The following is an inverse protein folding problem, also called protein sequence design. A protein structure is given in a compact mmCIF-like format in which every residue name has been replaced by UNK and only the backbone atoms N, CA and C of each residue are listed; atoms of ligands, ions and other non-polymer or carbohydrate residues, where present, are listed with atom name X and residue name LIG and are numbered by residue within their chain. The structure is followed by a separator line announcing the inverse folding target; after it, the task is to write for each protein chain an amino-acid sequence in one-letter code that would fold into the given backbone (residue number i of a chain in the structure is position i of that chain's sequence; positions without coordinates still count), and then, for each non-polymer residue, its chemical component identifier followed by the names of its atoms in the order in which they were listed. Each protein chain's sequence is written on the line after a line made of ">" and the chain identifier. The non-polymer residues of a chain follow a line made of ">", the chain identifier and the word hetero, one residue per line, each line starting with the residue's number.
data_IF_791420618215
#
_entry.id   IF_791420618215
#
_cell.length_a   1.000
_cell.length_b   1.000
_cell.length_c   1.000
_cell.angle_alpha   90.00
_cell.angle_beta   90.00
_cell.angle_gamma   90.00
#
_symmetry.space_group_name_H-M   'P 1'
#
loop_
_entity.id
_entity.type
_entity.pdbx_description
1 polymer ?
#
# COMPACT_ATOMS: atom_id res chain seq x y z
N UNK A 1 -17.08 3.08 16.52
CA UNK A 1 -17.17 0.83 16.32
C UNK A 1 -18.53 0.71 16.70
N UNK A 2 -19.32 0.59 15.94
CA UNK A 2 -20.18 -0.27 15.84
C UNK A 2 -20.04 -2.05 15.93
N UNK A 3 -18.42 -1.72 15.26
CA UNK A 3 -17.60 -3.62 14.99
C UNK A 3 -17.30 -3.72 16.53
N UNK A 4 -17.58 -3.01 17.68
CA UNK A 4 -17.34 -3.54 19.17
C UNK A 4 -17.72 -4.80 19.32
N UNK A 5 -16.88 -6.15 19.10
CA UNK A 5 -17.73 -7.51 18.87
C UNK A 5 -18.57 -7.67 20.70
N UNK A 6 -19.93 -7.85 20.91
CA UNK A 6 -20.15 -8.31 21.60
C UNK A 6 -19.48 -9.60 22.62
N UNK A 7 -18.50 -10.28 22.37
CA UNK A 7 -18.09 -11.01 23.21
C UNK A 7 -17.00 -10.45 24.09
N UNK A 8 -16.43 -8.61 23.79
CA UNK A 8 -15.97 -7.73 24.81
C UNK A 8 -17.37 -7.76 26.08
N UNK A 9 -18.32 -7.24 25.54
CA UNK A 9 -19.07 -7.00 26.62
C UNK A 9 -19.55 -7.90 27.55
N UNK A 10 -19.57 -9.50 26.79
CA UNK A 10 -20.12 -10.56 27.23
C UNK A 10 -18.89 -11.24 28.30
N UNK A 11 -17.38 -11.19 27.90
CA UNK A 11 -16.24 -11.31 28.48
C UNK A 11 -15.69 -10.34 29.62
N UNK A 12 -15.71 -9.18 29.51
CA UNK A 12 -15.05 -7.88 30.05
C UNK A 12 -15.92 -7.73 31.06
N UNK A 13 -16.86 -6.75 30.09
CA UNK A 13 -17.85 -6.12 31.30
C UNK A 13 -19.13 -5.38 30.27
N UNK A 14 -19.80 -6.68 31.08
CA UNK A 14 -21.55 -6.46 30.10
C UNK A 14 -21.88 -4.48 29.77
N UNK A 15 -21.77 -3.37 30.62
CA UNK A 15 -21.92 -1.78 30.38
C UNK A 15 -20.76 -1.49 29.32
N UNK A 16 -19.39 -2.08 28.96
CA UNK A 16 -18.41 -1.70 28.14
C UNK A 16 -19.29 -1.06 26.69
N UNK A 17 -19.09 0.24 26.74
CA UNK A 17 -19.32 1.26 25.77
C UNK A 17 -18.01 1.71 25.16
N UNK A 18 -17.67 2.00 24.14
CA UNK A 18 -16.68 2.80 23.16
C UNK A 18 -16.95 3.38 22.06
N UNK A 19 -17.74 4.61 22.08
CA UNK A 19 -17.43 5.59 21.27
C UNK A 19 -16.83 6.14 20.21
N UNK A 20 -16.86 6.57 19.40
CA UNK A 20 -15.52 7.43 18.12
C UNK A 20 -14.67 8.01 19.48
N UNK A 21 -14.85 9.42 20.38
CA UNK A 21 -13.78 10.05 20.55
C UNK A 21 -12.77 8.63 21.70
N UNK A 22 -13.65 7.90 22.59
CA UNK A 22 -13.02 7.06 23.32
C UNK A 22 -11.81 5.94 22.89
N UNK A 23 -12.52 5.18 21.31
CA UNK A 23 -11.77 4.81 20.66
C UNK A 23 -10.67 5.45 20.28
N UNK A 24 -10.79 6.04 19.57
CA UNK A 24 -9.50 7.22 19.17
C UNK A 24 -8.70 7.58 19.98
N UNK A 25 -8.86 7.88 21.52
CA UNK A 25 -8.11 7.97 22.41
C UNK A 25 -7.04 7.12 22.86
N UNK A 26 -8.07 5.60 22.87
CA UNK A 26 -6.91 4.46 23.06
C UNK A 26 -6.23 4.14 22.02
N UNK A 27 -6.96 4.49 20.44
CA UNK A 27 -5.82 4.34 19.49
C UNK A 27 -4.70 4.94 19.45
N UNK A 28 -5.11 6.49 19.75
CA UNK A 28 -3.57 6.86 19.58
C UNK A 28 -2.84 7.41 21.16
N UNK A 29 -3.49 7.39 22.38
CA UNK A 29 -2.62 6.94 23.92
C UNK A 29 -2.52 5.73 23.86
N UNK A 30 -2.67 4.92 23.96
CA UNK A 30 -2.52 3.13 24.33
C UNK A 30 -1.81 2.50 23.16
N UNK A 31 -2.55 2.05 22.14
CA UNK A 31 -1.89 1.41 20.79
C UNK A 31 -0.71 1.64 19.89
N UNK A 32 -1.07 2.95 19.79
CA UNK A 32 0.10 3.67 18.90
C UNK A 32 1.69 4.12 19.49
N UNK A 33 1.22 4.56 20.82
CA UNK A 33 2.66 4.40 21.51
C UNK A 33 3.24 3.00 22.50
N UNK A 34 2.39 2.41 22.15
CA UNK A 34 2.99 0.38 22.28
C UNK A 34 3.44 0.21 21.34
N UNK A 35 2.86 0.08 20.35
CA UNK A 35 3.17 -0.05 18.61
C UNK A 35 4.86 0.53 18.50
N UNK A 36 4.92 1.68 18.53
CA UNK A 36 6.20 2.34 18.55
C UNK A 36 7.10 1.73 19.49
N UNK A 37 7.27 1.90 20.64
CA UNK A 37 7.74 1.41 21.39
C UNK A 37 8.36 0.07 21.20
N UNK A 38 7.62 -0.93 20.59
CA UNK A 38 7.71 -1.65 20.05
C UNK A 38 8.74 -2.19 19.16
N UNK A 39 8.44 -1.62 18.11
CA UNK A 39 8.66 -1.31 16.74
C UNK A 39 10.53 -0.71 17.12
N UNK A 40 10.59 0.11 18.09
CA UNK A 40 11.83 0.79 18.17
C UNK A 40 13.06 -0.04 19.03
N UNK A 41 12.13 -0.85 19.92
CA UNK A 41 12.79 -2.19 20.88
C UNK A 41 13.21 -2.97 19.75
N UNK A 42 12.31 -3.52 18.50
CA UNK A 42 12.85 -4.71 17.55
C UNK A 42 13.94 -4.22 16.85
N UNK A 43 13.99 -2.42 16.10
CA UNK A 43 14.59 -2.26 15.35
C UNK A 43 15.91 -2.08 15.83
N UNK A 44 16.12 -1.42 17.22
CA UNK A 44 17.35 -1.84 18.26
C UNK A 44 17.99 -3.09 17.94
N UNK A 45 17.55 -3.81 18.07
CA UNK A 45 17.99 -5.43 18.04
C UNK A 45 18.33 -6.27 16.19
N UNK A 46 17.73 -5.62 15.70
CA UNK A 46 17.47 -6.07 13.87
C UNK A 46 18.60 -5.55 13.39
N UNK A 47 19.60 -6.91 12.79
CA UNK A 47 20.67 -6.68 12.14
C UNK A 47 20.53 -5.87 10.77
N UNK A 48 19.65 -6.27 10.58
CA UNK A 48 19.54 -5.61 9.08
C UNK A 48 17.73 -5.44 8.70
N UNK A 49 17.36 -4.41 7.82
CA UNK A 49 16.33 -3.71 7.69
C UNK A 49 16.00 -3.83 6.42
N UNK A 50 15.10 -3.62 5.84
CA UNK A 50 14.77 -3.35 4.54
C UNK A 50 13.41 -2.40 4.52
N UNK A 51 13.01 -1.92 3.61
CA UNK A 51 12.16 -0.51 3.66
C UNK A 51 11.28 -1.07 2.49
N UNK A 52 10.03 -0.95 2.53
CA UNK A 52 9.10 -0.31 1.37
C UNK A 52 8.08 0.43 1.55
N UNK A 53 8.41 1.19 -0.01
CA UNK A 53 7.24 2.69 -0.16
C UNK A 53 6.20 2.00 -0.70
N UNK A 54 4.99 2.70 -1.54
CA UNK A 54 4.34 3.07 -1.88
C UNK A 54 3.41 4.33 -2.03
N UNK A 55 2.82 4.44 -2.65
CA UNK A 55 2.61 5.86 -2.81
C UNK A 55 0.78 6.22 -3.14
N UNK A 56 -0.28 6.52 -2.27
CA UNK A 56 -2.11 6.50 -2.82
C UNK A 56 -2.19 7.94 -2.50
N UNK A 57 -3.24 8.47 -4.38
CA UNK A 57 -3.55 9.48 -4.19
C UNK A 57 -4.90 9.16 -3.24
N UNK A 58 -5.25 10.66 -2.05
CA UNK A 58 -6.33 10.93 -1.47
C UNK A 58 -6.79 12.41 -2.88
N UNK A 59 -7.66 12.16 -2.82
CA UNK A 59 -8.00 13.61 -3.93
C UNK A 59 -6.51 14.41 -4.10
N UNK A 60 -6.53 15.62 -3.61
CA UNK A 60 -4.78 16.30 -4.20
C UNK A 60 -3.99 16.20 -2.58
N UNK A 61 -3.98 15.25 -1.70
CA UNK A 61 -2.77 14.58 -1.07
C UNK A 61 -2.49 13.29 -1.10
N UNK A 62 -1.14 13.29 -1.43
CA UNK A 62 -0.04 12.25 -1.65
C UNK A 62 0.02 11.56 -0.76
N UNK A 63 -0.58 10.54 -0.07
CA UNK A 63 -0.01 9.46 0.95
C UNK A 63 1.34 8.49 0.61
N UNK A 64 2.10 8.75 1.39
CA UNK A 64 3.68 7.89 1.51
C UNK A 64 3.68 7.06 2.53
N UNK A 65 2.73 5.87 2.71
CA UNK A 65 3.67 4.97 3.44
C UNK A 65 4.87 4.43 3.77
N UNK A 66 5.74 4.40 4.15
CA UNK A 66 6.89 3.63 4.69
C UNK A 66 7.06 2.63 5.55
N UNK A 67 7.19 1.37 4.99
CA UNK A 67 7.08 -0.07 5.94
C UNK A 67 8.63 -0.31 5.76
N UNK A 68 8.82 -1.03 7.00
CA UNK A 68 10.22 -1.37 7.56
C UNK A 68 9.76 -3.21 7.95
N UNK A 69 10.93 -3.90 7.12
CA UNK A 69 10.78 -5.37 7.22
C UNK A 69 12.12 -5.82 7.63
N UNK A 70 12.28 -6.37 8.81
CA UNK A 70 13.25 -7.03 9.36
C UNK A 70 12.84 -8.26 10.31
N UNK A 71 13.81 -9.22 11.20
CA UNK A 71 13.66 -10.36 11.35
C UNK A 71 13.93 -10.57 12.90
N UNK A 72 13.44 -10.83 13.69
CA UNK A 72 13.73 -10.89 15.02
C UNK A 72 13.50 -12.61 15.91
N UNK A 73 14.31 -13.06 16.56
CA UNK A 73 14.52 -14.64 16.50
C UNK A 73 13.24 -15.17 17.66
N UNK A 74 12.62 -14.38 17.68
CA UNK A 74 11.04 -14.45 18.68
C UNK A 74 9.92 -14.71 17.39
N UNK A 75 9.82 -13.67 16.90
CA UNK A 75 8.73 -13.46 15.82
C UNK A 75 9.16 -14.01 14.43
N UNK A 76 10.36 -14.08 14.20
CA UNK A 76 10.89 -14.54 12.57
C UNK A 76 10.71 -13.28 11.67
N UNK A 77 10.24 -13.23 10.29
CA UNK A 77 10.32 -12.41 9.48
C UNK A 77 8.96 -11.08 10.16
N UNK A 78 9.35 -10.33 10.43
CA UNK A 78 8.59 -8.81 10.76
C UNK A 78 8.30 -8.09 9.86
N UNK A 79 7.12 -7.22 8.90
CA UNK A 79 6.76 -6.50 8.51
C UNK A 79 5.61 -5.25 9.47
N UNK A 80 6.16 -3.73 9.48
CA UNK A 80 5.44 -3.21 10.42
C UNK A 80 5.64 -1.96 9.26
N UNK A 81 4.80 -0.70 10.01
CA UNK A 81 4.66 0.77 9.67
C UNK A 81 5.84 1.24 9.70
N UNK A 82 6.35 1.95 9.54
CA UNK A 82 7.78 2.75 10.07
C UNK A 82 7.18 4.39 10.46
N UNK A 83 6.88 4.65 9.22
CA UNK A 83 6.22 6.10 8.78
C UNK A 83 4.59 6.11 8.12
N UNK A 84 4.17 7.22 8.39
CA UNK A 84 3.11 7.36 7.39
C UNK A 84 2.78 8.96 7.50
N UNK A 85 2.88 9.40 6.29
CA UNK A 85 2.58 10.75 6.24
C UNK A 85 2.11 11.33 4.42
N UNK A 86 1.72 12.93 4.41
CA UNK A 86 1.53 13.52 3.03
C UNK A 86 2.61 14.09 2.79
N UNK A 87 2.99 13.79 1.27
CA UNK A 87 3.71 14.57 0.98
C UNK A 87 2.98 15.43 -0.49
N UNK A 88 3.98 17.19 -0.35
CA UNK A 88 3.70 17.97 -1.06
C UNK A 88 3.72 17.55 -3.00
N UNK A 89 4.55 16.54 -3.02
CA UNK A 89 5.20 16.33 -4.57
C UNK A 89 6.22 14.30 -4.73
N UNK A 90 6.08 14.28 -5.74
CA UNK A 90 6.88 12.92 -5.63
C UNK A 90 8.14 12.82 -6.56
N UNK A 91 8.90 13.87 -6.26
CA UNK A 91 9.97 13.85 -6.39
C UNK A 91 11.18 12.70 -6.10
N UNK A 92 11.56 12.28 -7.03
CA UNK A 92 13.07 11.38 -6.53
C UNK A 92 13.67 11.26 -4.88
N UNK A 93 14.15 12.77 -5.41
CA UNK A 93 14.90 13.27 -4.00
C UNK A 93 13.49 13.94 -2.64
N UNK A 94 12.63 14.39 -2.79
CA UNK A 94 11.91 14.53 -1.71
C UNK A 94 11.05 12.71 -0.91
N UNK A 95 11.14 11.80 -2.03
CA UNK A 95 10.72 10.29 -1.43
C UNK A 95 12.13 9.92 -0.73
N UNK A 96 12.72 9.88 -1.13
CA UNK A 96 14.34 9.57 -0.51
C UNK A 96 14.42 10.12 0.60
N UNK A 97 14.29 11.43 0.69
CA UNK A 97 14.77 12.46 1.56
C UNK A 97 13.83 11.65 3.01
N UNK A 98 12.76 11.61 2.64
CA UNK A 98 11.62 11.35 3.49
C UNK A 98 11.60 9.79 3.84
N UNK A 99 12.11 9.30 3.24
CA UNK A 99 12.87 7.96 3.53
C UNK A 99 13.64 7.81 4.88
N UNK A 100 15.00 8.56 4.30
CA UNK A 100 16.18 8.94 5.11
C UNK A 100 15.98 9.41 6.46
N UNK A 101 14.97 10.56 6.64
CA UNK A 101 14.32 11.09 7.85
C UNK A 101 14.08 9.96 8.69
N UNK A 102 13.19 9.47 7.98
CA UNK A 102 12.38 8.04 9.12
C UNK A 102 12.90 7.00 9.29
N UNK A 103 14.79 7.07 8.18
CA UNK A 103 15.68 5.73 8.44
C UNK A 103 16.37 6.31 10.12
N UNK A 104 16.38 8.10 9.90
CA UNK A 104 17.77 8.10 11.25
C UNK A 104 17.05 8.53 12.57
N UNK A 105 15.42 9.14 12.39
CA UNK A 105 14.84 9.21 13.42
C UNK A 105 14.99 7.81 13.99
N UNK A 106 14.96 6.66 13.61
CA UNK A 106 14.76 5.19 14.38
C UNK A 106 16.32 4.66 14.16
N UNK A 107 17.42 4.89 13.64
CA UNK A 107 18.82 4.69 14.37
C UNK A 107 18.73 3.66 13.50
N UNK A 108 18.08 3.23 12.14
CA UNK A 108 18.58 2.08 11.53
C UNK A 108 19.37 2.46 9.73
N UNK A 109 19.09 3.45 9.48
CA UNK A 109 20.29 3.83 8.57
C UNK A 109 21.68 2.74 7.81
N UNK A 110 22.29 2.44 8.71
CA UNK A 110 23.32 1.96 8.96
C UNK A 110 22.96 -0.17 8.65
N UNK A 111 21.92 -0.10 8.64
CA UNK A 111 21.09 -1.36 8.99
C UNK A 111 20.71 -1.74 7.47
N UNK A 112 20.04 -0.39 6.78
CA UNK A 112 19.05 -0.40 5.42
C UNK A 112 20.27 -1.80 4.41
N UNK A 113 19.27 -2.87 4.33
CA UNK A 113 20.07 -3.79 3.05
C UNK A 113 19.30 -3.84 1.33
N UNK A 114 18.17 -3.22 1.93
CA UNK A 114 17.19 -3.30 0.45
C UNK A 114 16.11 -2.32 0.42
N UNK A 115 15.90 -1.76 -0.48
CA UNK A 115 14.87 -0.98 -0.95
C UNK A 115 13.86 -1.51 -1.83
N UNK A 116 11.99 -1.39 -1.57
CA UNK A 116 11.42 -1.80 -2.33
C UNK A 116 10.00 -1.08 -2.79
N UNK A 117 10.05 -1.04 -3.64
CA UNK A 117 8.77 -0.01 -4.50
C UNK A 117 8.21 -0.61 -5.76
N UNK A 118 7.30 0.56 -6.06
CA UNK A 118 6.86 0.17 -7.24
C UNK A 118 7.96 0.25 -8.68
N UNK A 119 7.43 -0.49 -10.06
CA UNK A 119 8.37 -0.54 -10.93
C UNK A 119 8.85 1.62 -11.29
N UNK A 120 7.92 2.06 -11.24
CA UNK A 120 7.79 3.55 -11.57
C UNK A 120 9.61 4.37 -11.89
N UNK A 121 9.22 4.61 -12.55
CA UNK A 121 10.84 5.45 -13.33
C UNK A 121 10.98 6.23 -12.00
N UNK A 122 10.03 6.81 -11.32
CA UNK A 122 10.63 7.56 -10.11
C UNK A 122 11.75 6.99 -8.84
N UNK A 123 11.47 5.61 -8.82
CA UNK A 123 11.83 4.40 -7.68
C UNK A 123 13.03 4.05 -8.31
N UNK A 124 13.29 3.23 -9.50
CA UNK A 124 14.44 2.89 -10.00
C UNK A 124 15.02 3.02 -11.32
N UNK A 125 14.32 4.13 -11.63
CA UNK A 125 14.78 4.61 -12.92
C UNK A 125 14.41 3.93 -14.44
N UNK A 126 14.27 4.87 -15.45
CA UNK A 126 13.50 4.24 -16.54
C UNK A 126 14.31 3.89 -17.20
N UNK A 127 14.59 3.12 -18.38
CA UNK A 127 15.63 2.57 -19.42
C UNK A 127 16.14 3.61 -20.09
N UNK A 128 15.67 4.63 -19.97
CA UNK A 128 16.21 6.10 -20.79
C UNK A 128 17.48 6.83 -19.83
N UNK A 129 16.95 6.11 -18.12
CA UNK A 129 17.70 7.12 -17.45
C UNK A 129 18.75 6.35 -16.93
N UNK A 130 19.57 5.50 -17.56
CA UNK A 130 20.92 4.52 -16.86
C UNK A 130 21.13 4.22 -16.04
N UNK A 131 20.02 4.28 -15.29
CA UNK A 131 19.36 4.31 -13.42
C UNK A 131 19.88 5.10 -12.67
N UNK A 132 19.97 6.73 -12.91
CA UNK A 132 20.25 7.81 -12.32
C UNK A 132 19.23 8.58 -11.81
N UNK A 133 19.42 9.31 -10.61
CA UNK A 133 18.11 10.38 -10.47
C UNK A 133 17.06 9.30 -10.31
N UNK A 134 17.11 8.09 -9.48
CA UNK A 134 15.70 7.83 -9.05
C UNK A 134 16.23 7.71 -7.24
N UNK A 135 14.88 7.27 -6.47
CA UNK A 135 15.31 6.69 -5.17
C UNK A 135 15.50 6.01 -4.84
N UNK A 136 16.04 4.86 -5.71
CA UNK A 136 16.63 4.00 -5.12
C UNK A 136 18.58 4.22 -5.16
N UNK A 137 18.69 4.71 -6.48
CA UNK A 137 20.08 5.40 -6.43
C UNK A 137 20.52 6.30 -5.44
N UNK A 138 19.14 6.90 -5.15
CA UNK A 138 19.63 8.31 -3.94
C UNK A 138 20.10 7.41 -2.48
N UNK A 139 19.21 6.47 -2.48
CA UNK A 139 19.37 5.72 -0.93
C UNK A 139 20.46 5.06 -1.25
N UNK A 140 20.55 4.53 -1.99
CA UNK A 140 22.67 4.12 -2.00
C UNK A 140 23.71 5.19 -2.13
N UNK A 141 23.37 6.32 -2.80
CA UNK A 141 24.17 7.04 -2.30
C UNK A 141 24.50 7.95 -0.43
N UNK A 142 23.64 7.56 0.19
CA UNK A 142 23.44 7.92 1.24
C UNK A 142 23.87 6.65 2.37
N UNK A 143 24.27 5.27 1.74
CA UNK A 143 24.78 4.57 2.47
C UNK A 143 25.98 4.31 1.84
N UNK A 144 27.01 3.79 3.01
CA UNK A 144 28.51 3.29 2.61
C UNK A 144 28.19 1.56 1.98
N UNK A 145 27.50 0.90 2.22
CA UNK A 145 27.27 -0.43 1.58
C UNK A 145 26.45 -0.50 0.56
N UNK A 146 26.28 -1.87 -0.16
CA UNK A 146 25.32 -1.83 -1.37
C UNK A 146 24.01 -2.41 -1.05
N UNK A 147 22.98 -1.96 -1.51
CA UNK A 147 21.46 -2.24 -1.17
C UNK A 147 20.94 -2.90 -2.18
N UNK A 148 20.05 -3.77 -2.02
CA UNK A 148 19.47 -4.25 -3.14
C UNK A 148 17.92 -3.61 -3.67
N UNK A 149 18.09 -3.05 -4.92
CA UNK A 149 16.54 -2.67 -5.17
C UNK A 149 15.44 -3.74 -5.55
N UNK A 150 14.47 -3.96 -4.92
CA UNK A 150 13.63 -4.83 -5.70
C UNK A 150 12.19 -4.11 -5.93
N UNK A 151 11.81 -4.59 -7.11
CA UNK A 151 10.61 -3.80 -7.47
C UNK A 151 9.14 -4.56 -7.18
N UNK A 152 8.50 -3.83 -7.65
CA UNK A 152 7.05 -4.58 -7.17
C UNK A 152 6.90 -5.84 -8.07
N UNK A 153 6.67 -7.31 -7.52
CA UNK A 153 6.32 -8.19 -8.45
C UNK A 153 4.29 -7.95 -9.33
N UNK A 154 3.51 -7.52 -8.43
CA UNK A 154 2.46 -7.13 -8.71
C UNK A 154 2.50 -6.04 -9.85
N UNK A 155 3.40 -4.96 -10.20
CA UNK A 155 3.71 -3.63 -10.87
C UNK A 155 4.09 -4.93 -12.03
N UNK A 156 4.89 -5.60 -12.27
CA UNK A 156 5.66 -6.34 -13.19
C UNK A 156 4.39 -7.12 -13.89
N UNK A 157 4.07 -8.08 -13.03
CA UNK A 157 2.27 -8.73 -13.68
C UNK A 157 1.18 -7.33 -14.35
N UNK A 158 1.19 -6.73 -13.83
CA UNK A 158 0.45 -5.80 -14.19
C UNK A 158 0.97 -5.47 -15.90
N UNK A 159 2.49 -4.63 -16.00
CA UNK A 159 3.16 -4.02 -17.27
C UNK A 159 2.99 -5.33 -17.76
N UNK A 160 3.15 -6.49 -17.52
CA UNK A 160 3.39 -7.51 -18.73
C UNK A 160 1.58 -7.66 -19.10
N UNK A 161 0.84 -7.69 -18.40
CA UNK A 161 -0.42 -7.87 -19.34
C UNK A 161 -1.20 -7.05 -19.46
N UNK A 162 -0.79 -5.30 -19.37
CA UNK A 162 -0.93 -4.13 -20.09
C UNK A 162 -0.23 -4.64 -21.61
N UNK A 163 0.69 -4.89 -21.21
CA UNK A 163 1.41 -4.40 -22.55
C UNK A 163 1.35 -5.67 -23.51
N UNK A 164 0.60 -7.17 -23.22
CA UNK A 164 -0.01 -8.21 -24.44
C UNK A 164 -1.42 -7.45 -24.47
N UNK A 165 -2.46 -6.74 -23.99
CA UNK A 165 -3.68 -6.46 -24.02
C UNK A 165 -3.10 -5.02 -25.27
N UNK A 166 -2.47 -4.38 -25.59
CA UNK A 166 -1.98 -3.30 -26.38
C UNK A 166 -1.71 -4.29 -27.36
N UNK A 167 -1.22 -5.21 -27.36
CA UNK A 167 -0.97 -6.26 -29.14
C UNK A 167 -2.15 -6.51 -29.44
N UNK A 168 -3.43 -6.56 -28.79
CA UNK A 168 -4.52 -7.05 -29.11
C UNK A 168 -5.20 -6.01 -30.21
N UNK A 169 -5.93 -6.54 -31.42
CA UNK A 169 -6.61 -5.46 -32.69
C UNK A 169 -7.43 -4.31 -32.04
N UNK A 170 -7.93 -4.75 -30.93
CA UNK A 170 -9.29 -4.50 -29.96
C UNK A 170 -8.67 -4.20 -28.55
N UNK A 171 -9.18 -2.87 -28.02
CA UNK A 171 -8.97 -2.01 -26.96
C UNK A 171 -9.88 -2.76 -26.09
N UNK A 172 -9.53 -4.02 -24.88
CA UNK A 172 -10.34 -5.00 -24.18
C UNK A 172 -10.91 -4.10 -23.18
N UNK A 173 -10.04 -3.01 -22.79
CA UNK A 173 -10.45 -2.00 -21.39
C UNK A 173 -11.62 -1.29 -21.81
N UNK A 174 -11.29 -0.70 -23.47
CA UNK A 174 -12.29 0.11 -23.56
C UNK A 174 -13.78 -0.47 -23.68
N UNK A 175 -13.74 -2.30 -24.47
CA UNK A 175 -14.98 -2.66 -24.70
C UNK A 175 -15.69 -3.06 -23.18
N UNK A 176 -14.66 -3.23 -21.93
CA UNK A 176 -14.97 -3.90 -20.67
C UNK A 176 -15.89 -2.31 -20.07
N UNK A 177 -15.09 -1.61 -20.06
CA UNK A 177 -15.55 0.00 -19.55
C UNK A 177 -16.78 0.38 -20.47
N UNK A 178 -17.42 0.03 -21.15
CA UNK A 178 -18.75 0.40 -22.45
C UNK A 178 -19.43 -0.87 -21.90
N UNK A 179 -19.31 -1.51 -21.20
CA UNK A 179 -20.22 -3.16 -20.73
C UNK A 179 -20.53 -2.64 -19.59
N UNK A 180 -19.50 -2.15 -18.52
CA UNK A 180 -19.96 -1.80 -17.12
C UNK A 180 -20.66 -0.30 -17.63
N UNK A 181 -20.23 0.66 -18.22
CA UNK A 181 -21.09 1.99 -18.31
C UNK A 181 -22.45 1.31 -18.56
N UNK A 182 -22.60 0.79 -19.39
CA UNK A 182 -23.99 0.02 -19.90
C UNK A 182 -24.85 0.12 -19.19
N UNK A 183 -24.62 -0.64 -17.69
CA UNK A 183 -25.38 -1.27 -16.80
C UNK A 183 -25.31 -0.46 -15.76
N UNK A 184 -24.14 0.40 -15.49
CA UNK A 184 -24.10 1.27 -13.99
C UNK A 184 -25.31 2.28 -13.86
N UNK A 185 -25.42 2.72 -14.95
CA UNK A 185 -26.01 4.62 -14.73
C UNK A 185 -27.81 4.14 -14.78
N UNK A 186 -28.23 3.01 -15.79
CA UNK A 186 -29.92 2.84 -15.89
C UNK A 186 -30.57 1.52 -15.55
N UNK A 187 -31.05 1.55 -14.51
CA UNK A 187 -32.10 0.81 -13.96
C UNK A 187 -32.83 -0.56 -14.67
N UNK A 188 -33.28 0.44 -15.57
CA UNK A 188 -34.19 -0.46 -16.65
C UNK A 188 -33.37 -1.78 -17.82
N UNK A 189 -32.05 -1.55 -17.66
CA UNK A 189 -30.66 -1.99 -18.23
C UNK A 189 -30.69 -3.18 -17.43
N UNK A 190 -30.46 -3.29 -16.09
CA UNK A 190 -30.16 -3.64 -14.71
C UNK A 190 -30.90 -4.87 -14.62
N UNK A 191 -32.83 -4.41 -14.77
CA UNK A 191 -33.64 -5.24 -14.64
C UNK A 191 -33.73 -6.36 -15.75
N UNK A 192 -33.74 -6.08 -16.64
CA UNK A 192 -33.53 -6.92 -18.27
C UNK A 192 -32.43 -7.78 -18.10
N UNK A 193 -30.87 -7.16 -17.61
CA UNK A 193 -30.19 -8.10 -17.32
C UNK A 193 -30.19 -9.44 -16.20
N UNK A 194 -30.81 -8.93 -15.03
CA UNK A 194 -31.86 -9.73 -13.95
C UNK A 194 -32.35 -10.86 -14.53
N UNK A 195 -33.13 -10.49 -15.41
CA UNK A 195 -34.31 -10.98 -16.19
C UNK A 195 -33.22 -12.23 -16.66
N UNK A 196 -32.60 -11.79 -17.80
CA UNK A 196 -31.84 -12.71 -18.31
C UNK A 196 -30.91 -13.62 -17.58
N UNK A 197 -30.22 -13.42 -16.21
CA UNK A 197 -29.76 -13.90 -15.80
C UNK A 197 -30.25 -14.97 -15.23
N UNK A 198 -31.32 -14.95 -14.45
CA UNK A 198 -32.51 -15.92 -13.90
C UNK A 198 -32.80 -16.88 -15.17
N UNK A 199 -33.44 -16.18 -16.40
CA UNK A 199 -33.30 -17.58 -17.82
C UNK A 199 -32.38 -18.10 -17.75
N UNK A 200 -30.87 -17.74 -17.42
CA UNK A 200 -29.87 -18.55 -17.74
C UNK A 200 -29.57 -19.43 -16.71
N UNK A 201 -30.28 -19.57 -15.64
CA UNK A 201 -30.03 -19.99 -14.21
C UNK A 201 -28.27 -19.40 -13.90
N UNK A 202 -27.73 -18.42 -13.76
CA UNK A 202 -26.93 -17.63 -13.22
C UNK A 202 -26.71 -16.69 -12.50
N UNK A 203 -26.42 -16.44 -11.79
CA UNK A 203 -26.57 -15.93 -10.17
C UNK A 203 -26.23 -14.13 -10.49
N UNK A 204 -26.90 -13.30 -10.56
CA UNK A 204 -26.66 -11.64 -10.77
C UNK A 204 -25.92 -11.47 -10.28
N UNK A 205 -24.30 -10.64 -10.35
CA UNK A 205 -23.53 -9.94 -9.40
C UNK A 205 -23.58 -8.90 -10.02
N UNK A 206 -23.31 -8.32 -8.87
CA UNK A 206 -23.45 -6.54 -9.30
C UNK A 206 -21.60 -5.78 -9.33
N UNK A 207 -21.97 -5.96 -11.00
CA UNK A 207 -20.65 -4.73 -10.78
C UNK A 207 -20.34 -3.97 -10.02
N UNK A 208 -19.26 -3.78 -9.48
CA UNK A 208 -18.86 -2.63 -8.41
C UNK A 208 -18.39 -1.40 -8.73
N UNK A 209 -17.62 -1.30 -10.02
CA UNK A 209 -16.77 -0.36 -10.03
C UNK A 209 -15.65 -0.91 -11.41
N UNK A 210 -15.49 -0.16 -11.94
CA UNK A 210 -13.93 -0.03 -12.61
C UNK A 210 -13.12 1.03 -11.91
N UNK A 211 -11.88 0.61 -11.57
CA UNK A 211 -10.85 0.77 -11.32
C UNK A 211 -9.81 1.07 -12.33
N UNK A 212 -9.81 2.76 -12.08
CA UNK A 212 -8.53 3.52 -13.07
C UNK A 212 -7.56 3.02 -12.32
N UNK A 213 -6.71 2.36 -12.61
CA UNK A 213 -4.87 2.52 -12.30
C UNK A 213 -4.39 3.49 -12.48
#
# INVERSE_FOLDING_TARGET
>A
MDCTSKLVQKLFSEKFSCARTKAEAIALNVLAPSAEEELKTDLQEAKFVSVFCDASNHKDLKVLPIMVRYFTAAAGVQTKLLEINTLPGETSAMVSQYIMDALEANQVTSKLVAFSADNANCNFGGAARNGKNNVFSRLQDSVDHKILGIGCAAHIVHNTVQTAADCLPLDIEAVIVKIYSYFYIYTVRVESFKEFCDFASVEYQRLLGYSKT
#
